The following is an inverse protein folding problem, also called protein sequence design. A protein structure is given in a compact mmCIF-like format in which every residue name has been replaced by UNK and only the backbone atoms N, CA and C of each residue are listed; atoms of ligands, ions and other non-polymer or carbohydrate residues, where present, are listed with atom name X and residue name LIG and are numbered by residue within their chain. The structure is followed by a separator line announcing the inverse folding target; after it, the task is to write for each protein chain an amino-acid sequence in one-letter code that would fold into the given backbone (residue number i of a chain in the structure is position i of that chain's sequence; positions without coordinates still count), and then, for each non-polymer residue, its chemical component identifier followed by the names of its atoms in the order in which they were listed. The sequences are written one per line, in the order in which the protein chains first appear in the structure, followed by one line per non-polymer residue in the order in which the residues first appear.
data_IF_041651387206
#
_entry.id   IF_041651387206
#
_cell.length_a   1.000
_cell.length_b   1.000
_cell.length_c   1.000
_cell.angle_alpha   90.00
_cell.angle_beta   90.00
_cell.angle_gamma   90.00
#
_symmetry.space_group_name_H-M   'P 1'
#
loop_
_entity.id
_entity.type
_entity.pdbx_description
1 polymer ?
#
# COMPACT_ATOMS: atom_id res chain seq x y z
N UNK A 1 -54.92 29.20 7.32
CA UNK A 1 -55.89 27.53 7.34
C UNK A 1 -55.41 26.96 5.83
N UNK A 2 -55.22 25.44 6.17
CA UNK A 2 -54.82 24.30 5.52
C UNK A 2 -56.21 23.81 4.01
N UNK A 3 -55.60 24.25 2.86
CA UNK A 3 -56.23 24.12 1.71
C UNK A 3 -56.27 22.59 1.67
N UNK A 4 -55.92 21.66 1.91
CA UNK A 4 -56.14 20.09 1.40
C UNK A 4 -57.13 19.86 2.72
N UNK A 5 -57.68 18.58 2.39
CA UNK A 5 -58.62 17.42 3.04
C UNK A 5 -57.70 16.51 2.89
N UNK A 6 -58.63 15.07 4.05
CA UNK A 6 -57.64 13.90 4.02
C UNK A 6 -58.41 13.34 3.03
N UNK A 7 -59.14 13.59 2.32
CA UNK A 7 -59.98 13.16 1.06
C UNK A 7 -59.10 13.38 0.31
N UNK A 8 -59.19 14.86 0.17
CA UNK A 8 -58.12 15.39 -1.30
C UNK A 8 -56.82 15.44 -1.52
N UNK A 9 -56.50 14.48 -0.19
CA UNK A 9 -54.67 13.77 -0.31
C UNK A 9 -54.86 12.58 -0.73
N UNK A 10 -56.06 12.01 -0.31
CA UNK A 10 -56.00 10.75 -0.91
C UNK A 10 -56.22 10.41 -2.49
N UNK A 11 -57.20 11.68 -2.94
CA UNK A 11 -57.70 11.63 -4.80
C UNK A 11 -55.96 12.31 -5.21
N UNK A 12 -55.54 13.45 -4.72
CA UNK A 12 -54.07 13.73 -4.88
C UNK A 12 -53.15 12.56 -5.18
N UNK A 13 -52.90 11.14 -4.61
CA UNK A 13 -51.99 10.05 -4.35
C UNK A 13 -52.30 9.68 -5.96
N UNK A 14 -53.37 9.31 -6.65
CA UNK A 14 -53.27 8.90 -8.07
C UNK A 14 -53.07 9.71 -9.26
N UNK A 15 -52.47 10.88 -9.12
CA UNK A 15 -52.81 11.92 -9.96
C UNK A 15 -51.38 12.51 -9.68
N UNK A 16 -49.94 12.15 -10.83
CA UNK A 16 -49.01 12.87 -10.39
C UNK A 16 -49.17 14.55 -10.75
N UNK A 17 -48.33 15.36 -9.68
CA UNK A 17 -48.67 16.46 -9.15
C UNK A 17 -48.19 17.37 -8.20
N UNK A 18 -47.99 19.05 -7.85
CA UNK A 18 -47.85 19.19 -6.72
C UNK A 18 -49.15 19.79 -6.35
N UNK A 19 -49.74 19.64 -5.13
CA UNK A 19 -50.92 20.09 -4.03
C UNK A 19 -50.62 20.89 -3.04
N UNK A 20 -51.06 22.08 -3.26
CA UNK A 20 -50.78 23.18 -2.14
C UNK A 20 -51.73 23.08 -0.96
N UNK A 21 -51.48 23.22 0.10
CA UNK A 21 -52.14 22.94 1.45
C UNK A 21 -51.95 24.16 2.47
N UNK A 22 -50.82 25.47 1.83
CA UNK A 22 -50.88 26.99 2.71
C UNK A 22 -49.76 26.73 3.43
N UNK A 23 -49.45 28.18 3.73
CA UNK A 23 -48.05 28.25 4.80
C UNK A 23 -47.03 27.75 3.90
N UNK A 24 -46.88 27.48 2.40
CA UNK A 24 -45.63 27.12 1.88
C UNK A 24 -45.53 24.86 2.09
N UNK A 25 -46.97 24.73 2.86
CA UNK A 25 -46.80 23.22 2.90
C UNK A 25 -47.40 22.63 1.65
N UNK A 26 -46.73 21.65 0.68
CA UNK A 26 -47.55 20.95 -0.29
C UNK A 26 -46.93 19.33 -0.34
N UNK A 27 -47.93 18.88 -1.23
CA UNK A 27 -47.68 17.89 -1.29
C UNK A 27 -46.97 17.74 -2.67
N UNK A 28 -46.08 16.66 -3.42
CA UNK A 28 -45.53 16.48 -4.43
C UNK A 28 -46.17 14.72 -4.41
N UNK A 29 -46.56 14.34 -5.57
CA UNK A 29 -46.93 12.80 -6.26
C UNK A 29 -45.64 12.82 -7.91
N UNK A 30 -44.89 11.98 -7.26
CA UNK A 30 -44.61 11.62 -8.83
C UNK A 30 -45.10 11.09 -9.52
N UNK A 31 -44.67 10.98 -10.99
CA UNK A 31 -44.98 9.86 -11.91
C UNK A 31 -45.30 8.37 -11.64
N UNK A 32 -44.66 7.57 -10.43
CA UNK A 32 -44.63 6.22 -9.95
C UNK A 32 -45.62 6.33 -9.30
N UNK A 33 -45.86 7.23 -8.64
CA UNK A 33 -46.74 7.00 -7.34
C UNK A 33 -46.38 7.52 -5.96
N UNK A 34 -44.90 7.67 -5.90
CA UNK A 34 -44.04 7.85 -5.10
C UNK A 34 -44.86 9.57 -4.44
N UNK A 35 -45.41 9.93 -3.24
CA UNK A 35 -45.81 11.15 -2.47
C UNK A 35 -45.13 11.54 -1.28
N UNK A 36 -44.31 12.52 -1.66
CA UNK A 36 -43.85 12.78 0.07
C UNK A 36 -44.09 14.59 0.24
N UNK A 37 -44.08 15.27 1.55
CA UNK A 37 -44.88 16.28 2.18
C UNK A 37 -43.41 17.33 2.16
N UNK A 38 -43.59 18.72 1.64
CA UNK A 38 -42.25 19.16 1.58
C UNK A 38 -42.75 20.72 1.85
N UNK A 39 -42.35 21.55 2.72
CA UNK A 39 -42.38 23.09 3.41
C UNK A 39 -41.11 24.15 2.60
N UNK A 40 -42.02 24.98 1.65
CA UNK A 40 -41.02 26.13 0.76
C UNK A 40 -40.85 26.58 2.20
N UNK A 41 -39.62 26.76 2.37
CA UNK A 41 -39.12 28.21 3.22
C UNK A 41 -38.05 28.82 2.49
N UNK A 42 -37.98 30.56 3.17
CA UNK A 42 -36.64 31.24 3.40
C UNK A 42 -35.41 31.28 3.88
N UNK A 43 -34.20 30.64 3.55
CA UNK A 43 -33.02 31.01 4.54
C UNK A 43 -32.45 31.54 3.87
N UNK A 44 -31.68 32.73 4.69
CA UNK A 44 -30.55 33.61 3.77
C UNK A 44 -30.93 34.10 2.46
N UNK A 45 -32.45 34.39 2.53
CA UNK A 45 -32.53 35.31 1.47
C UNK A 45 -33.16 34.63 0.11
N UNK A 46 -33.30 32.95 0.35
CA UNK A 46 -32.96 32.15 -0.68
C UNK A 46 -34.19 31.42 -0.11
N UNK A 47 -35.06 30.92 -2.03
CA UNK A 47 -36.40 29.90 -1.40
C UNK A 47 -35.40 28.53 -1.62
N UNK A 48 -36.26 27.88 -0.70
CA UNK A 48 -35.91 26.49 -0.80
C UNK A 48 -37.09 25.46 -0.03
N UNK A 49 -36.88 24.25 -0.82
CA UNK A 49 -38.34 23.35 -0.48
C UNK A 49 -37.74 22.48 0.60
N UNK A 50 -37.80 22.51 1.42
CA UNK A 50 -37.39 21.35 2.57
C UNK A 50 -38.63 19.93 2.45
N UNK A 51 -38.26 18.86 2.47
CA UNK A 51 -39.17 17.34 2.31
C UNK A 51 -39.14 17.29 3.63
N UNK A 52 -40.15 17.38 4.49
CA UNK A 52 -40.48 16.93 5.19
C UNK A 52 -40.73 15.13 5.68
N UNK A 53 -41.22 14.23 4.69
CA UNK A 53 -41.22 13.03 4.56
C UNK A 53 -42.44 12.33 3.62
N UNK A 54 -42.19 10.75 3.55
CA UNK A 54 -43.60 10.40 2.44
C UNK A 54 -44.77 10.38 3.34
N UNK A 55 -45.79 10.78 2.15
CA UNK A 55 -47.06 10.72 2.64
C UNK A 55 -48.06 9.19 3.18
N UNK A 56 -46.82 8.35 2.78
CA UNK A 56 -47.43 6.84 3.22
C UNK A 56 -47.04 6.80 4.22
N UNK A 57 -46.49 7.66 5.49
CA UNK A 57 -45.74 7.22 6.62
C UNK A 57 -46.05 8.68 7.61
N UNK A 58 -46.49 10.21 6.61
CA UNK A 58 -46.95 11.08 7.87
C UNK A 58 -48.52 11.46 7.32
N UNK A 59 -49.48 11.58 8.16
CA UNK A 59 -50.46 12.12 8.01
C UNK A 59 -50.42 13.43 7.41
N UNK A 60 -51.81 13.93 6.90
CA UNK A 60 -51.45 15.88 6.83
C UNK A 60 -51.71 16.49 8.18
N UNK A 61 -52.35 15.87 8.91
CA UNK A 61 -52.16 16.88 10.48
C UNK A 61 -50.84 16.65 11.15
N UNK A 62 -49.81 15.42 10.77
CA UNK A 62 -48.40 15.86 10.89
C UNK A 62 -47.58 15.99 10.08
N UNK A 63 -47.63 16.18 9.27
CA UNK A 63 -47.03 17.15 8.04
C UNK A 63 -47.52 18.79 8.05
N UNK A 64 -48.60 19.15 8.71
CA UNK A 64 -49.14 20.61 9.14
C UNK A 64 -48.17 21.08 10.37
N UNK A 65 -48.49 19.76 11.70
CA UNK A 65 -47.20 20.58 12.76
C UNK A 65 -45.69 20.10 12.45
N UNK A 66 -45.20 19.69 11.53
CA UNK A 66 -43.48 19.39 10.79
C UNK A 66 -43.57 21.17 10.70
N UNK A 67 -44.48 21.32 9.37
CA UNK A 67 -44.03 22.47 8.36
C UNK A 67 -44.47 23.59 9.50
N UNK A 68 -45.00 23.87 11.01
CA UNK A 68 -45.07 25.03 11.38
C UNK A 68 -43.41 24.90 12.53
N UNK A 69 -43.32 24.01 12.92
CA UNK A 69 -42.06 23.60 13.68
C UNK A 69 -40.77 23.72 12.45
N UNK A 70 -41.03 23.26 11.40
CA UNK A 70 -39.79 23.62 10.12
C UNK A 70 -39.47 25.48 10.24
N UNK A 71 -40.63 25.67 10.34
CA UNK A 71 -41.09 27.52 9.85
C UNK A 71 -40.11 28.33 11.01
N UNK A 72 -40.59 27.46 12.13
CA UNK A 72 -40.44 28.41 13.59
C UNK A 72 -38.83 28.41 13.91
N UNK A 73 -37.89 27.22 13.49
CA UNK A 73 -36.73 26.95 13.42
C UNK A 73 -35.94 27.69 12.50
N UNK A 74 -36.52 27.71 11.08
CA UNK A 74 -35.81 28.89 10.30
C UNK A 74 -36.02 30.00 10.78
N UNK A 75 -37.01 30.66 10.95
CA UNK A 75 -37.94 32.55 11.03
C UNK A 75 -37.45 33.14 12.56
N UNK A 76 -37.37 31.69 13.59
CA UNK A 76 -37.60 32.62 14.83
C UNK A 76 -36.33 32.07 15.44
N UNK A 77 -35.79 30.81 15.27
CA UNK A 77 -34.61 30.59 15.96
C UNK A 77 -33.63 30.84 15.17
N UNK A 78 -33.61 30.88 13.75
CA UNK A 78 -32.08 31.32 12.98
C UNK A 78 -31.64 30.03 12.04
N UNK A 79 -32.25 29.06 12.76
CA UNK A 79 -31.58 27.63 12.59
C UNK A 79 -31.62 27.03 10.66
N UNK A 80 -30.60 26.69 10.31
CA UNK A 80 -30.95 26.37 8.99
C UNK A 80 -30.79 24.73 9.33
N UNK A 81 -32.00 24.13 8.84
CA UNK A 81 -32.60 22.70 8.92
C UNK A 81 -32.34 21.80 7.50
N UNK A 82 -31.88 22.49 6.99
CA UNK A 82 -31.12 21.22 5.60
C UNK A 82 -29.39 21.38 5.85
N UNK A 83 -28.88 22.42 6.71
CA UNK A 83 -27.54 22.22 6.89
C UNK A 83 -27.33 20.88 8.43
N UNK A 84 -28.34 21.39 9.23
CA UNK A 84 -28.64 20.59 10.26
C UNK A 84 -28.69 19.00 9.65
N UNK A 85 -29.70 18.68 8.98
CA UNK A 85 -29.77 17.30 8.45
C UNK A 85 -28.86 17.01 7.11
N UNK A 86 -27.55 17.77 6.37
CA UNK A 86 -27.28 17.52 6.09
C UNK A 86 -25.65 17.12 6.77
N UNK A 87 -25.49 17.76 8.32
CA UNK A 87 -24.34 17.24 9.29
C UNK A 87 -25.15 16.06 9.62
N UNK A 88 -26.29 15.63 10.06
CA UNK A 88 -26.65 14.37 10.46
C UNK A 88 -26.54 13.36 9.78
N UNK A 89 -26.59 13.46 8.20
CA UNK A 89 -26.28 12.59 7.34
C UNK A 89 -24.73 12.35 6.98
N UNK A 90 -24.00 13.63 6.95
CA UNK A 90 -22.19 13.09 7.40
C UNK A 90 -22.29 12.71 8.56
N UNK A 91 -22.64 12.91 9.47
CA UNK A 91 -22.65 12.03 11.21
C UNK A 91 -22.99 10.81 10.67
N UNK A 92 -23.77 10.23 9.59
CA UNK A 92 -23.50 8.58 9.77
C UNK A 92 -23.13 7.96 9.06
N UNK A 93 -21.67 8.45 8.00
CA UNK A 93 -20.76 7.71 7.59
C UNK A 93 -20.25 7.01 8.89
N UNK A 94 -19.91 6.10 8.81
CA UNK A 94 -19.13 5.03 9.40
C UNK A 94 -17.77 5.04 9.39
N UNK A 95 -16.99 4.50 10.47
CA UNK A 95 -15.57 4.77 9.93
C UNK A 95 -15.49 3.39 9.08
N UNK A 96 -15.91 2.00 8.87
CA UNK A 96 -15.97 1.11 7.89
C UNK A 96 -16.12 1.51 6.76
N UNK A 97 -17.16 2.59 6.34
CA UNK A 97 -17.81 3.06 5.11
C UNK A 97 -16.54 4.22 4.32
N UNK A 98 -16.06 4.80 5.25
CA UNK A 98 -15.00 5.87 4.95
C UNK A 98 -13.69 4.65 4.99
N UNK A 99 -13.40 3.97 4.91
CA UNK A 99 -12.28 3.07 4.85
C UNK A 99 -12.46 2.49 3.58
N UNK A 100 -13.44 1.73 3.68
CA UNK A 100 -13.74 0.93 2.44
C UNK A 100 -13.87 2.10 1.52
N UNK A 101 -14.48 2.80 1.24
CA UNK A 101 -14.28 4.09 0.05
C UNK A 101 -12.77 4.75 -0.28
N UNK A 102 -12.17 4.96 0.84
CA UNK A 102 -11.13 6.00 0.78
C UNK A 102 -10.12 4.60 0.26
N UNK A 103 -9.83 3.38 0.22
CA UNK A 103 -9.99 2.01 -0.62
C UNK A 103 -9.94 1.79 -1.80
N UNK A 104 -11.29 1.54 -1.77
CA UNK A 104 -11.68 1.86 -3.56
C UNK A 104 -11.34 2.85 -4.66
N UNK A 105 -10.62 4.26 -3.95
CA UNK A 105 -10.63 5.23 -4.40
C UNK A 105 -8.73 5.21 -4.90
N UNK A 106 -7.86 5.07 -3.86
CA UNK A 106 -6.83 5.36 -3.82
C UNK A 106 -5.94 3.50 -4.20
N UNK A 107 -6.59 2.59 -4.18
CA UNK A 107 -6.08 1.33 -4.64
C UNK A 107 -5.92 1.50 -5.97
N UNK A 108 -6.00 1.85 -6.89
CA UNK A 108 -5.44 2.24 -7.95
C UNK A 108 -4.09 2.51 -8.30
N UNK A 109 -3.32 3.57 -7.03
CA UNK A 109 -2.17 4.35 -7.30
C UNK A 109 -1.35 3.77 -6.29
N UNK A 110 -1.61 2.30 -6.11
CA UNK A 110 -0.88 0.79 -5.20
C UNK A 110 -0.18 0.32 -6.35
N UNK A 111 1.29 0.06 -6.17
CA UNK A 111 1.94 -0.72 -7.13
C UNK A 111 1.55 -2.32 -7.09
N UNK A 112 1.20 -2.86 -5.12
CA UNK A 112 0.56 -3.88 -4.92
C UNK A 112 -0.58 -4.49 -4.79
N UNK A 113 -1.33 -5.21 -5.61
CA UNK A 113 -2.08 -5.86 -5.30
C UNK A 113 -2.10 -6.50 -3.66
N UNK A 114 -1.40 -7.45 -3.65
CA UNK A 114 -0.81 -7.74 -2.16
C UNK A 114 -0.94 -6.67 -0.61
N UNK A 115 -0.31 -4.98 -1.27
CA UNK A 115 -0.31 -4.17 -0.53
C UNK A 115 -1.75 -3.59 0.03
N UNK A 116 -2.91 -3.65 -1.14
CA UNK A 116 -4.01 -2.81 -1.42
C UNK A 116 -4.93 -4.00 -0.13
N UNK A 117 -4.70 -5.39 -0.06
CA UNK A 117 -5.24 -6.14 0.01
C UNK A 117 -4.90 -6.47 2.06
N UNK A 118 -3.94 -6.43 1.90
CA UNK A 118 -2.94 -6.10 3.47
C UNK A 118 -3.27 -4.60 4.06
N UNK A 119 -3.94 -3.87 3.09
CA UNK A 119 -4.28 -2.49 4.08
C UNK A 119 -5.93 -2.73 4.19
N UNK A 120 -6.51 -3.20 3.87
CA UNK A 120 -8.38 -3.16 4.43
C UNK A 120 -8.21 -4.26 4.81
N UNK A 121 -7.57 -5.49 4.94
CA UNK A 121 -7.79 -6.52 5.84
C UNK A 121 -6.88 -6.23 7.60
N UNK A 122 -6.18 -5.34 7.68
CA UNK A 122 -5.34 -5.03 9.09
C UNK A 122 -6.47 -4.29 9.55
N UNK A 123 -7.63 -3.59 9.07
CA UNK A 123 -8.43 -2.62 9.82
C UNK A 123 -9.35 -3.12 10.12
N UNK A 124 -9.96 -4.32 9.26
CA UNK A 124 -11.15 -5.45 9.41
C UNK A 124 -10.52 -6.05 10.76
N UNK A 125 -8.88 -6.16 10.91
CA UNK A 125 -8.53 -7.13 11.66
C UNK A 125 -8.38 -6.50 13.27
N UNK A 126 -7.85 -5.38 13.07
CA UNK A 126 -7.69 -4.46 14.48
C UNK A 126 -8.46 -3.61 14.52
N UNK A 127 -9.44 -3.00 14.03
CA UNK A 127 -9.99 -1.56 14.11
C UNK A 127 -11.67 -1.83 13.61
N UNK A 128 -12.29 -2.52 12.52
CA UNK A 128 -13.26 -2.91 12.66
C UNK A 128 -14.16 -3.08 13.93
N UNK A 129 -13.76 -4.16 14.07
CA UNK A 129 -14.35 -5.12 15.58
C UNK A 129 -14.44 -3.52 16.53
N UNK A 130 -14.05 -2.60 16.71
CA UNK A 130 -13.41 -1.82 18.07
C UNK A 130 -14.29 -1.11 17.57
N UNK A 131 -14.38 -0.24 16.48
CA UNK A 131 -15.63 1.20 15.68
C UNK A 131 -15.61 0.95 14.88
N UNK A 132 -15.62 0.48 13.76
CA UNK A 132 -15.86 0.27 12.35
C UNK A 132 -17.41 0.76 12.42
N UNK A 133 -18.41 0.31 12.83
CA UNK A 133 -19.88 0.94 12.63
C UNK A 133 -20.10 1.71 13.31
N UNK A 134 -19.21 2.93 13.83
CA UNK A 134 -19.27 4.09 15.13
C UNK A 134 -19.33 4.99 13.61
N UNK A 135 -19.87 6.22 13.72
CA UNK A 135 -19.85 7.41 12.70
C UNK A 135 -18.13 7.94 13.10
N UNK A 136 -17.92 8.70 11.52
CA UNK A 136 -16.11 8.81 11.58
C UNK A 136 -15.77 10.14 12.57
N UNK A 137 -17.07 10.90 12.32
CA UNK A 137 -17.05 12.12 13.36
C UNK A 137 -16.90 11.85 15.14
N UNK A 138 -17.27 10.56 15.04
CA UNK A 138 -17.52 10.43 17.04
C UNK A 138 -16.11 9.89 16.97
N UNK A 139 -15.12 9.40 16.53
CA UNK A 139 -13.95 8.97 16.64
C UNK A 139 -13.08 9.71 17.15
N UNK A 140 -12.44 9.73 18.61
CA UNK A 140 -11.75 10.09 19.28
C UNK A 140 -10.38 9.61 19.49
N UNK A 141 -9.71 10.42 19.97
CA UNK A 141 -8.12 10.00 20.14
C UNK A 141 -8.14 8.65 21.12
N UNK A 142 -9.27 8.33 22.05
CA UNK A 142 -9.11 7.33 23.30
C UNK A 142 -9.53 6.60 22.47
N UNK A 143 -10.72 6.32 21.60
CA UNK A 143 -10.99 5.17 20.74
C UNK A 143 -9.74 4.53 19.72
N UNK A 144 -9.28 5.13 19.35
CA UNK A 144 -7.85 4.84 18.82
C UNK A 144 -6.44 4.43 19.67
N UNK A 145 -6.17 4.81 20.73
CA UNK A 145 -5.74 4.24 21.73
C UNK A 145 -6.06 2.63 22.09
N UNK A 146 -7.09 3.05 22.48
CA UNK A 146 -7.92 1.44 22.42
C UNK A 146 -7.75 0.48 21.95
N UNK A 147 -7.90 0.76 20.28
CA UNK A 147 -8.00 -0.15 19.38
C UNK A 147 -6.56 -0.41 19.02
N UNK A 148 -5.39 0.38 19.22
CA UNK A 148 -4.07 0.11 19.08
C UNK A 148 -3.43 -0.31 20.52
N UNK A 149 -3.75 -0.45 21.60
CA UNK A 149 -3.27 -1.17 23.00
C UNK A 149 -2.91 -2.41 22.85
N UNK A 150 -3.51 -3.51 22.22
CA UNK A 150 -3.27 -4.57 22.17
C UNK A 150 -2.15 -5.18 21.48
N UNK A 151 -2.11 -4.14 20.33
CA UNK A 151 -0.75 -4.63 18.51
C UNK A 151 -0.39 -3.51 18.99
N UNK A 152 0.31 -2.59 19.89
CA UNK A 152 1.32 -1.49 20.29
C UNK A 152 2.68 -1.89 20.41
N UNK A 153 2.42 -3.00 21.52
CA UNK A 153 4.05 -3.23 22.17
C UNK A 153 4.00 -4.66 21.36
N UNK A 154 3.16 -5.48 21.45
CA UNK A 154 3.19 -6.98 20.61
C UNK A 154 3.65 -7.20 19.11
N UNK A 155 3.33 -5.51 18.03
CA UNK A 155 3.69 -5.86 16.95
C UNK A 155 3.97 -4.92 16.72
N UNK A 156 5.48 -3.73 17.37
CA UNK A 156 5.49 -2.99 16.98
C UNK A 156 4.71 -1.69 15.58
N UNK A 157 5.61 -2.55 14.84
CA UNK A 157 5.09 -1.87 13.29
C UNK A 157 3.93 -2.57 12.66
N UNK A 158 3.23 -3.11 13.40
CA UNK A 158 1.67 -3.41 12.98
C UNK A 158 0.77 -1.86 13.25
N UNK A 159 1.52 -1.82 14.90
CA UNK A 159 0.42 -0.87 15.41
C UNK A 159 0.75 0.24 14.47
N UNK A 160 2.19 1.02 14.73
CA UNK A 160 2.49 1.75 13.64
C UNK A 160 1.75 2.19 12.05
N UNK A 161 1.69 1.42 11.71
CA UNK A 161 0.94 0.92 10.14
C UNK A 161 -0.75 1.01 10.50
N UNK A 162 -1.42 0.46 11.36
CA UNK A 162 -2.68 0.48 11.59
C UNK A 162 -2.79 1.80 12.33
N UNK A 163 -2.27 2.66 12.98
CA UNK A 163 -2.31 3.89 13.86
C UNK A 163 -2.24 5.08 12.61
N UNK A 164 -1.29 4.58 11.01
CA UNK A 164 -1.37 5.62 10.28
C UNK A 164 -2.61 5.48 9.19
N UNK A 165 -3.14 4.46 9.13
CA UNK A 165 -4.16 4.14 8.28
C UNK A 165 -4.91 4.53 8.82
N UNK A 166 -5.75 4.66 10.45
CA UNK A 166 -6.75 5.22 10.88
C UNK A 166 -6.58 6.34 10.63
N UNK A 167 -5.25 7.44 10.69
CA UNK A 167 -5.55 8.97 10.90
C UNK A 167 -5.87 9.14 9.24
N UNK A 168 -5.19 8.36 8.11
CA UNK A 168 -5.24 8.75 6.72
C UNK A 168 -7.14 8.63 6.71
N UNK A 169 -7.84 7.52 6.74
CA UNK A 169 -9.50 7.48 7.18
C UNK A 169 -9.82 8.28 7.59
N UNK A 170 -9.49 8.57 8.55
CA UNK A 170 -10.40 9.96 9.07
C UNK A 170 -10.15 11.74 8.26
N UNK A 171 -9.07 11.66 8.16
CA UNK A 171 -8.13 12.59 7.09
C UNK A 171 -9.06 12.65 5.69
N UNK A 172 -9.50 11.80 5.35
CA UNK A 172 -10.20 11.64 4.42
C UNK A 172 -11.39 11.63 4.26
N UNK A 173 -12.10 11.53 5.40
CA UNK A 173 -13.45 12.22 6.01
C UNK A 173 -14.16 13.06 6.51
N UNK A 174 -12.40 14.04 6.74
CA UNK A 174 -12.58 14.77 6.97
C UNK A 174 -13.19 16.34 5.55
N UNK A 175 -11.91 15.69 4.81
CA UNK A 175 -11.90 16.22 3.54
C UNK A 175 -12.82 16.25 2.81
N UNK A 176 -14.00 14.82 3.18
CA UNK A 176 -15.14 14.76 2.80
C UNK A 176 -16.38 15.82 3.09
N UNK A 177 -16.04 16.24 4.39
CA UNK A 177 -16.96 16.56 5.02
C UNK A 177 -18.04 15.85 6.21
N UNK A 178 -17.54 14.86 6.25
CA UNK A 178 -17.91 13.71 7.23
C UNK A 178 -17.54 13.27 8.41
N UNK A 179 -16.68 14.47 8.41
CA UNK A 179 -16.04 14.96 10.42
C UNK A 179 -15.83 16.30 10.13
N UNK A 180 -15.95 16.70 11.45
CA UNK A 180 -15.31 18.30 11.47
C UNK A 180 -14.13 18.51 11.55
N UNK A 181 -13.56 17.40 12.28
CA UNK A 181 -11.78 17.72 13.01
C UNK A 181 -11.01 16.62 11.94
N UNK A 182 -9.86 17.66 11.64
CA UNK A 182 -8.71 16.38 11.48
C UNK A 182 -8.43 15.16 12.39
N UNK A 183 -8.12 14.26 12.22
CA UNK A 183 -7.40 12.82 12.85
C UNK A 183 -6.64 13.79 13.88
N UNK A 184 -6.77 13.25 15.06
CA UNK A 184 -5.77 13.38 15.72
C UNK A 184 -4.61 13.19 15.83
N UNK A 185 -3.70 14.01 15.82
CA UNK A 185 -2.31 14.14 15.75
C UNK A 185 -1.24 13.27 16.15
N UNK A 186 -0.79 12.66 14.82
CA UNK A 186 0.45 11.82 15.51
C UNK A 186 1.79 11.92 16.07
N UNK A 187 1.61 13.04 16.32
CA UNK A 187 2.65 14.21 16.84
C UNK A 187 1.68 15.11 18.35
N UNK A 188 0.70 14.38 18.45
CA UNK A 188 -0.31 15.38 19.48
C UNK A 188 -0.63 14.04 20.14
N UNK A 189 -1.94 13.66 20.35
CA UNK A 189 -2.59 13.13 21.51
C UNK A 189 -2.37 11.69 21.22
N UNK A 190 -1.98 11.03 19.55
CA UNK A 190 -1.32 9.75 19.48
C UNK A 190 -0.03 9.39 19.27
N UNK A 191 1.12 10.79 19.95
CA UNK A 191 2.45 10.36 20.30
C UNK A 191 2.35 9.34 21.05
N UNK A 192 3.63 8.31 20.56
CA UNK A 192 4.30 8.16 21.29
C UNK A 192 4.93 8.81 22.75
N UNK A 193 4.52 7.91 23.74
CA UNK A 193 5.07 8.52 25.12
C UNK A 193 3.70 9.37 26.02
N UNK A 194 2.40 9.98 24.77
CA UNK A 194 1.94 10.49 25.40
C UNK A 194 0.14 9.41 25.84
N UNK A 195 -0.40 9.12 25.10
CA UNK A 195 -1.41 7.48 25.19
C UNK A 195 -0.81 6.16 24.63
N UNK A 196 0.09 6.51 24.00
CA UNK A 196 0.45 4.98 23.71
C UNK A 196 2.07 4.83 23.99
N UNK A 197 2.39 3.59 25.16
CA UNK A 197 3.73 3.73 25.43
C UNK A 197 4.86 3.87 24.47
N UNK A 198 6.39 4.38 24.81
CA UNK A 198 6.94 4.47 24.07
C UNK A 198 7.43 2.78 23.43
N UNK A 199 7.63 2.77 21.89
CA UNK A 199 8.06 1.41 21.33
C UNK A 199 9.59 1.54 21.61
N UNK A 200 10.38 0.75 22.40
CA UNK A 200 11.79 0.78 22.69
C UNK A 200 12.32 -0.33 22.25
N UNK A 201 11.96 -1.31 21.58
CA UNK A 201 12.05 -2.53 20.75
C UNK A 201 13.99 -2.08 19.64
N UNK A 202 14.57 -2.31 19.70
CA UNK A 202 15.82 -2.38 18.61
C UNK A 202 15.68 -2.25 17.51
N UNK A 203 15.58 -1.71 16.40
CA UNK A 203 15.63 -2.21 14.62
C UNK A 203 16.39 -3.17 14.78
N UNK A 204 15.81 -4.41 14.95
CA UNK A 204 16.56 -5.28 14.29
C UNK A 204 16.90 -5.18 12.86
N UNK A 205 18.10 -5.05 12.64
CA UNK A 205 18.76 -4.65 11.41
C UNK A 205 18.54 -6.38 10.55
N UNK A 206 18.62 -6.35 9.42
CA UNK A 206 18.42 -7.28 8.76
C UNK A 206 19.93 -8.16 8.21
N UNK A 207 19.95 -9.28 9.28
CA UNK A 207 21.48 -9.89 9.85
C UNK A 207 21.95 -10.37 7.77
N UNK A 208 23.06 -9.99 7.90
CA UNK A 208 23.89 -10.15 6.43
C UNK A 208 24.68 -10.90 6.67
N UNK A 209 25.34 -12.11 5.97
CA UNK A 209 26.02 -12.99 5.61
C UNK A 209 27.76 -12.22 5.87
N UNK A 210 28.60 -12.72 6.33
CA UNK A 210 30.08 -11.74 6.34
C UNK A 210 30.78 -12.05 4.87
N UNK A 211 31.29 -11.18 4.13
CA UNK A 211 31.70 -11.45 2.51
C UNK A 211 32.40 -12.97 2.56
N UNK A 212 33.00 -13.02 3.58
CA UNK A 212 34.05 -13.94 3.90
C UNK A 212 33.58 -15.65 3.53
N UNK A 213 32.65 -15.52 4.04
CA UNK A 213 31.76 -16.20 4.28
C UNK A 213 30.76 -16.94 3.21
N UNK A 214 30.29 -16.25 2.31
CA UNK A 214 30.12 -15.98 0.91
C UNK A 214 30.72 -17.71 -0.11
N UNK A 215 30.99 -17.59 -0.45
CA UNK A 215 32.28 -18.65 -1.42
C UNK A 215 31.97 -19.99 -0.66
N UNK A 216 32.19 -19.96 0.38
CA UNK A 216 32.06 -21.54 1.42
C UNK A 216 30.64 -22.13 1.29
N UNK A 217 29.56 -20.74 1.83
CA UNK A 217 27.94 -21.08 2.05
C UNK A 217 27.34 -21.24 0.27
N UNK A 218 28.07 -20.60 -0.30
CA UNK A 218 27.19 -20.83 -2.46
C UNK A 218 28.11 -22.37 -2.87
N UNK A 219 28.96 -23.12 -2.11
CA UNK A 219 29.73 -24.12 -2.34
C UNK A 219 28.58 -25.68 -1.74
N UNK A 220 28.16 -25.07 -0.82
CA UNK A 220 27.18 -25.51 0.16
C UNK A 220 25.70 -25.67 -0.57
N UNK A 221 25.31 -24.59 -0.73
CA UNK A 221 23.78 -24.48 -1.99
C UNK A 221 23.97 -24.70 -3.02
N UNK A 222 25.37 -25.50 -3.73
CA UNK A 222 25.41 -26.26 -4.95
C UNK A 222 25.27 -27.72 -4.67
N UNK A 223 25.60 -28.23 -3.81
CA UNK A 223 25.89 -29.63 -3.17
C UNK A 223 24.25 -30.19 -3.48
N UNK A 224 22.82 -29.23 -3.18
CA UNK A 224 21.58 -29.82 -3.55
C UNK A 224 20.95 -28.68 -4.17
N UNK A 225 20.84 -29.40 -5.59
CA UNK A 225 20.61 -28.69 -6.47
C UNK A 225 19.02 -28.31 -6.27
N UNK A 226 17.98 -26.97 -6.17
CA UNK A 226 16.63 -27.21 -6.27
C UNK A 226 16.72 -25.52 -6.96
N UNK A 227 14.94 -25.34 -7.58
CA UNK A 227 15.08 -23.99 -8.36
C UNK A 227 15.30 -22.88 -6.93
N UNK A 228 15.01 -23.54 -6.12
CA UNK A 228 14.82 -22.23 -4.66
C UNK A 228 16.18 -22.09 -4.66
N UNK A 229 17.52 -22.69 -4.84
CA UNK A 229 18.77 -22.56 -4.30
C UNK A 229 19.18 -21.77 -5.46
N UNK A 230 18.89 -22.15 -6.39
CA UNK A 230 19.15 -21.54 -7.99
C UNK A 230 19.31 -20.19 -7.99
N UNK A 231 17.16 -19.96 -7.15
CA UNK A 231 16.94 -18.55 -7.43
C UNK A 231 18.01 -17.78 -6.21
N UNK A 232 18.21 -18.18 -5.22
CA UNK A 232 18.70 -17.54 -4.46
C UNK A 232 20.23 -17.59 -4.39
N UNK A 233 21.05 -18.41 -5.14
CA UNK A 233 22.65 -18.31 -5.62
C UNK A 233 22.54 -17.17 -6.75
N UNK A 234 21.41 -17.05 -7.71
CA UNK A 234 21.37 -15.97 -8.76
C UNK A 234 21.23 -14.59 -7.97
N UNK A 235 20.50 -14.73 -6.90
CA UNK A 235 20.21 -12.86 -6.25
C UNK A 235 21.18 -12.55 -5.18
N UNK A 236 21.75 -13.34 -4.77
CA UNK A 236 23.28 -13.21 -4.78
C UNK A 236 24.05 -12.91 -5.24
N UNK A 237 24.50 -13.46 -6.36
CA UNK A 237 25.34 -13.15 -7.71
C UNK A 237 25.17 -11.79 -8.45
N UNK A 238 23.69 -11.48 -8.40
CA UNK A 238 23.19 -10.61 -9.45
C UNK A 238 23.17 -9.06 -7.87
N UNK A 239 23.29 -9.24 -6.47
CA UNK A 239 22.75 -8.70 -5.59
C UNK A 239 21.20 -7.78 -6.25
N UNK A 240 20.43 -9.07 -6.81
CA UNK A 240 19.24 -8.55 -6.80
C UNK A 240 18.44 -8.42 -5.37
N UNK A 241 17.43 -8.19 -5.71
CA UNK A 241 16.18 -8.33 -4.73
C UNK A 241 15.57 -9.92 -4.92
N UNK A 242 15.02 -10.51 -4.02
CA UNK A 242 14.18 -11.58 -3.67
C UNK A 242 13.01 -11.42 -4.79
N UNK A 243 12.68 -10.94 -4.98
CA UNK A 243 10.97 -10.64 -5.93
C UNK A 243 11.69 -10.58 -7.31
N UNK A 244 13.18 -9.95 -7.37
CA UNK A 244 13.39 -10.10 -8.91
C UNK A 244 13.91 -10.77 -9.39
N UNK A 245 14.62 -11.73 -9.00
CA UNK A 245 15.57 -13.03 -9.21
C UNK A 245 14.14 -14.37 -9.10
N UNK A 246 13.09 -13.95 -8.23
CA UNK A 246 11.76 -14.98 -8.08
C UNK A 246 11.02 -15.23 -9.68
N UNK A 247 10.80 -13.71 -9.86
CA UNK A 247 10.21 -13.44 -10.74
C UNK A 247 10.65 -13.30 -12.77
N UNK A 248 11.96 -13.32 -12.30
CA UNK A 248 12.83 -12.79 -13.43
C UNK A 248 12.36 -14.46 -14.74
N UNK A 249 12.51 -13.86 -15.79
CA UNK A 249 11.65 -15.06 -16.68
C UNK A 249 12.96 -14.66 -18.12
N UNK A 250 13.17 -16.33 -18.74
CA UNK A 250 14.10 -15.91 -19.84
C UNK A 250 14.18 -15.28 -20.76
N UNK A 251 12.85 -14.50 -21.06
CA UNK A 251 12.81 -12.88 -21.91
C UNK A 251 13.46 -11.78 -21.26
N UNK A 252 14.26 -11.97 -20.39
CA UNK A 252 14.73 -10.88 -20.21
C UNK A 252 16.39 -11.10 -19.97
N UNK A 253 16.49 -12.29 -20.14
CA UNK A 253 17.92 -12.41 -20.47
C UNK A 253 18.41 -12.71 -21.92
N UNK A 254 19.44 -11.31 -21.99
CA UNK A 254 20.29 -11.72 -23.24
C UNK A 254 21.60 -12.55 -22.86
N UNK A 255 21.37 -13.78 -23.38
CA UNK A 255 22.90 -14.34 -23.40
C UNK A 255 24.05 -13.95 -24.02
N UNK A 256 23.85 -13.32 -24.87
CA UNK A 256 24.74 -13.26 -25.98
C UNK A 256 25.53 -11.94 -25.46
N UNK A 257 25.06 -10.65 -25.07
CA UNK A 257 25.21 -9.62 -24.11
C UNK A 257 25.47 -10.04 -22.66
N UNK A 258 25.40 -11.12 -22.64
CA UNK A 258 25.83 -11.47 -20.65
C UNK A 258 24.66 -10.57 -20.07
N UNK A 259 23.80 -9.85 -20.35
CA UNK A 259 22.76 -8.96 -19.53
C UNK A 259 21.97 -9.89 -18.73
N UNK A 260 20.50 -9.17 -18.00
CA UNK A 260 19.77 -9.44 -17.80
C UNK A 260 18.87 -7.85 -17.22
N UNK A 261 17.62 -7.61 -17.96
CA UNK A 261 17.01 -6.40 -18.36
C UNK A 261 15.85 -6.52 -17.26
N UNK A 262 15.68 -6.75 -16.17
CA UNK A 262 14.78 -6.48 -15.34
C UNK A 262 13.12 -5.44 -15.39
N UNK A 263 12.41 -5.85 -15.45
CA UNK A 263 11.05 -4.88 -15.90
C UNK A 263 11.15 -3.87 -15.21
N UNK A 264 10.71 -2.44 -15.35
CA UNK A 264 10.15 -1.71 -14.50
C UNK A 264 9.15 -2.32 -13.15
N UNK A 265 8.27 -2.99 -13.64
CA UNK A 265 6.87 -3.90 -13.27
C UNK A 265 7.90 -4.22 -12.27
N UNK A 266 8.48 -5.71 -12.20
CA UNK A 266 9.54 -6.01 -10.90
C UNK A 266 10.11 -5.44 -10.00
N UNK A 267 10.34 -4.44 -10.48
CA UNK A 267 11.23 -3.36 -9.87
C UNK A 267 10.77 -2.69 -8.83
N UNK A 268 11.34 -2.10 -7.57
CA UNK A 268 10.67 -1.32 -6.37
C UNK A 268 10.26 0.00 -6.43
N UNK A 269 11.35 0.49 -7.78
CA UNK A 269 11.24 1.70 -8.06
C UNK A 269 10.46 2.42 -9.43
N UNK A 270 9.96 1.26 -9.81
CA UNK A 270 9.48 1.77 -11.22
C UNK A 270 10.05 2.02 -12.22
N UNK A 271 11.56 1.34 -12.80
CA UNK A 271 12.42 1.75 -13.55
C UNK A 271 13.18 0.35 -13.72
N UNK A 272 12.86 0.20 -14.92
CA UNK A 272 14.07 -1.02 -15.88
C UNK A 272 15.64 -1.46 -15.38
N UNK A 273 16.27 -2.15 -14.89
CA UNK A 273 17.29 -1.99 -14.57
C UNK A 273 18.22 -3.18 -15.02
N UNK A 274 19.37 -3.13 -16.16
CA UNK A 274 20.20 -3.90 -16.45
C UNK A 274 21.28 -4.32 -15.96
N UNK A 275 20.99 -5.48 -15.77
CA UNK A 275 22.38 -6.21 -14.57
C UNK A 275 22.99 -6.95 -15.77
N UNK A 276 24.73 -6.68 -15.26
CA UNK A 276 25.43 -7.83 -15.78
C UNK A 276 25.63 -8.79 -15.53
N UNK A 277 25.81 -10.02 -16.22
CA UNK A 277 25.54 -11.43 -15.54
C UNK A 277 27.38 -12.07 -15.65
N UNK A 278 27.81 -12.20 -14.77
CA UNK A 278 29.16 -12.84 -14.33
C UNK A 278 29.33 -13.94 -15.10
N UNK A 279 30.41 -14.87 -15.11
CA UNK A 279 30.56 -16.29 -15.64
C UNK A 279 29.86 -17.40 -14.27
N UNK A 280 29.36 -16.81 -13.34
CA UNK A 280 29.49 -17.73 -12.21
C UNK A 280 27.57 -17.39 -12.33
N UNK A 281 27.34 -16.19 -12.69
CA UNK A 281 25.74 -16.09 -12.91
C UNK A 281 24.92 -16.68 -14.01
N UNK A 282 26.39 -16.62 -15.41
CA UNK A 282 25.23 -17.85 -16.32
C UNK A 282 25.38 -18.96 -16.04
N UNK A 283 26.52 -19.53 -15.15
CA UNK A 283 26.29 -20.88 -15.06
C UNK A 283 25.15 -21.40 -14.34
N UNK A 284 24.60 -20.76 -13.36
CA UNK A 284 23.56 -20.78 -12.51
C UNK A 284 22.42 -20.83 -13.35
N UNK A 285 22.50 -20.29 -14.54
CA UNK A 285 21.18 -20.13 -15.53
C UNK A 285 21.57 -21.22 -16.34
N UNK A 286 22.17 -21.78 -16.82
CA UNK A 286 22.73 -23.00 -17.68
C UNK A 286 22.10 -24.11 -16.74
N UNK A 287 22.27 -24.31 -15.23
CA UNK A 287 21.51 -25.21 -14.86
C UNK A 287 20.05 -25.45 -14.56
N UNK A 288 19.58 -23.52 -14.82
CA UNK A 288 18.40 -23.75 -14.59
C UNK A 288 17.49 -23.89 -16.21
N UNK A 289 18.48 -23.82 -16.75
CA UNK A 289 17.54 -24.26 -18.42
C UNK A 289 17.70 -25.41 -18.73
N UNK A 290 18.25 -26.30 -17.48
CA UNK A 290 18.89 -28.10 -17.81
C UNK A 290 17.90 -28.49 -16.84
N UNK A 291 17.23 -27.85 -16.06
CA UNK A 291 16.25 -28.41 -15.06
C UNK A 291 14.55 -27.69 -16.01
N UNK A 292 14.60 -27.03 -17.07
CA UNK A 292 13.55 -25.93 -17.31
C UNK A 292 12.16 -27.13 -17.29
N UNK A 293 11.28 -26.02 -16.67
CA UNK A 293 9.75 -27.26 -17.03
C UNK A 293 9.14 -26.77 -18.24
N UNK A 294 8.42 -27.77 -18.98
CA UNK A 294 7.91 -27.55 -20.22
C UNK A 294 6.97 -26.20 -20.09
N UNK A 295 6.61 -25.32 -20.60
CA UNK A 295 5.63 -24.11 -20.52
C UNK A 295 5.58 -22.89 -19.18
N UNK A 296 6.46 -23.57 -18.89
CA UNK A 296 6.86 -21.89 -17.51
C UNK A 296 8.06 -21.23 -18.55
N UNK A 297 7.61 -19.89 -18.24
CA UNK A 297 8.72 -18.84 -18.88
C UNK A 297 9.35 -18.19 -17.66
N UNK A 298 9.32 -18.95 -16.47
CA UNK A 298 10.13 -18.45 -15.49
C UNK A 298 11.14 -19.09 -15.69
N UNK A 299 12.22 -18.23 -15.04
CA UNK A 299 14.07 -19.37 -15.12
C UNK A 299 13.92 -19.96 -13.90
N UNK A 300 13.18 -19.53 -12.70
CA UNK A 300 13.26 -20.33 -11.43
C UNK A 300 11.68 -20.49 -11.38
N UNK A 301 11.02 -21.40 -11.72
CA UNK A 301 9.48 -21.91 -11.34
C UNK A 301 9.68 -22.24 -9.82
N UNK A 302 8.21 -21.80 -9.23
CA UNK A 302 7.81 -23.37 -8.15
C UNK A 302 7.25 -24.45 -8.68
N UNK A 303 7.00 -25.10 -7.48
CA UNK A 303 6.58 -26.72 -7.89
C UNK A 303 5.00 -26.93 -8.97
N UNK A 304 4.32 -25.73 -9.11
CA UNK A 304 2.96 -25.72 -9.90
C UNK A 304 3.55 -25.01 -11.21
N UNK A 305 5.20 -25.00 -11.58
CA UNK A 305 5.39 -23.95 -12.80
C UNK A 305 5.05 -22.46 -12.76
N UNK A 306 4.35 -21.93 -11.90
CA UNK A 306 3.74 -21.03 -11.73
C UNK A 306 5.22 -20.12 -10.74
N UNK A 307 5.12 -18.72 -10.55
CA UNK A 307 6.35 -17.89 -9.28
C UNK A 307 5.70 -18.57 -7.94
N UNK A 308 7.22 -18.69 -7.46
CA UNK A 308 7.70 -19.14 -6.44
C UNK A 308 7.10 -18.17 -5.10
N UNK A 309 6.78 -18.65 -3.94
CA UNK A 309 6.88 -17.80 -2.63
C UNK A 309 7.41 -17.04 -2.36
N UNK A 310 7.22 -15.78 -1.63
CA UNK A 310 8.11 -14.97 -0.81
C UNK A 310 9.23 -15.66 -0.08
N UNK A 311 8.54 -16.42 0.41
CA UNK A 311 9.38 -17.54 1.70
C UNK A 311 10.37 -18.20 1.11
N UNK A 312 10.46 -18.89 -0.40
CA UNK A 312 10.94 -19.78 -0.44
C UNK A 312 12.31 -19.79 -0.37
N UNK A 313 12.96 -18.54 -0.71
CA UNK A 313 14.37 -18.12 -0.35
C UNK A 313 15.05 -17.78 1.17
N UNK A 314 14.24 -17.46 1.99
CA UNK A 314 14.57 -17.44 3.18
C UNK A 314 14.42 -19.05 3.70
N UNK A 315 13.73 -19.90 3.12
CA UNK A 315 13.41 -20.85 3.73
C UNK A 315 14.62 -21.88 3.25
N UNK A 316 15.16 -21.90 2.21
CA UNK A 316 16.48 -22.14 1.58
C UNK A 316 17.85 -21.67 2.55
N UNK A 317 17.87 -20.62 3.25
CA UNK A 317 18.30 -20.18 3.96
C UNK A 317 18.38 -20.92 5.49
N UNK A 318 16.86 -20.96 6.07
CA UNK A 318 16.63 -21.70 7.01
C UNK A 318 17.14 -23.48 7.17
N UNK A 319 16.99 -24.36 5.70
CA UNK A 319 17.02 -25.55 5.45
C UNK A 319 18.64 -25.92 5.24
N UNK A 320 19.56 -24.62 4.96
CA UNK A 320 20.89 -24.73 5.43
C UNK A 320 21.41 -24.49 6.65
N UNK A 321 20.28 -24.17 8.13
CA UNK A 321 21.06 -23.79 9.35
C UNK A 321 21.21 -22.19 9.40
N UNK A 322 21.46 -21.32 8.13
CA UNK A 322 22.03 -20.21 7.98
C UNK A 322 20.67 -18.65 8.64
N UNK A 323 21.54 -18.03 9.82
CA UNK A 323 20.59 -17.08 10.84
C UNK A 323 20.44 -15.55 9.79
N UNK A 324 20.29 -15.58 8.38
CA UNK A 324 20.66 -14.56 7.71
C UNK A 324 19.67 -14.29 6.84
N UNK A 325 19.09 -13.35 6.33
CA UNK A 325 17.88 -12.47 5.78
C UNK A 325 18.53 -12.51 4.04
N UNK A 326 17.46 -12.66 3.42
CA UNK A 326 18.28 -12.91 1.61
C UNK A 326 18.56 -11.59 1.32
N UNK A 327 17.77 -10.30 1.81
CA UNK A 327 18.00 -9.01 1.13
C UNK A 327 19.68 -8.75 2.18
N UNK A 328 20.07 -9.56 3.04
CA UNK A 328 21.28 -9.24 3.84
C UNK A 328 22.35 -9.40 2.69
N UNK A 329 22.47 -10.22 1.96
CA UNK A 329 23.58 -10.54 0.62
C UNK A 329 23.88 -9.43 -0.24
N UNK A 330 22.67 -8.29 0.15
CA UNK A 330 23.50 -6.76 -0.80
C UNK A 330 23.76 -5.83 -0.29
N UNK A 331 23.93 -6.29 1.10
CA UNK A 331 24.71 -5.50 2.28
C UNK A 331 25.72 -5.99 2.37
N UNK A 332 26.08 -7.43 2.56
CA UNK A 332 27.86 -8.32 1.71
C UNK A 332 27.81 -7.74 1.13
N UNK A 333 27.65 -7.81 -0.43
CA UNK A 333 28.15 -7.06 -1.48
C UNK A 333 28.71 -5.72 -1.86
N UNK A 334 27.98 -5.23 -0.78
CA UNK A 334 28.11 -3.69 -0.79
C UNK A 334 29.99 -3.48 0.46
N UNK A 335 29.53 -4.13 1.65
CA UNK A 335 30.82 -4.90 2.58
C UNK A 335 31.99 -5.15 1.69
N UNK A 336 31.67 -5.85 0.72
CA UNK A 336 33.06 -6.44 0.13
C UNK A 336 33.44 -5.62 -1.29
N UNK A 337 32.64 -4.58 -1.61
CA UNK A 337 33.26 -3.71 -2.65
C UNK A 337 33.93 -2.62 -1.94
N UNK A 338 33.10 -2.30 -1.02
CA UNK A 338 34.21 -1.23 0.00
C UNK A 338 35.72 -2.04 0.26
N UNK A 339 35.54 -3.33 0.86
CA UNK A 339 36.60 -3.94 1.55
C UNK A 339 37.62 -4.35 0.86
N UNK A 340 37.49 -5.11 -1.14
CA UNK A 340 38.27 -5.63 -1.73
C UNK A 340 38.17 -5.07 -2.81
N UNK A 341 37.32 -3.88 -3.04
CA UNK A 341 37.33 -3.30 -4.72
C UNK A 341 37.94 -1.95 -4.20
N UNK A 342 38.56 -1.32 -6.02
CA UNK A 342 38.66 0.33 -6.03
C UNK A 342 37.08 0.68 -6.10
N UNK A 343 35.94 0.16 -6.50
CA UNK A 343 34.83 0.41 -7.72
C UNK A 343 34.28 1.59 -6.89
N UNK A 344 34.14 2.72 -7.37
CA UNK A 344 33.33 3.97 -6.53
C UNK A 344 32.04 2.91 -6.31
N UNK A 345 31.73 3.96 -4.89
CA UNK A 345 30.45 3.46 -4.29
C UNK A 345 29.20 3.86 -5.31
N UNK A 346 28.95 5.09 -6.13
CA UNK A 346 28.39 5.15 -7.12
C UNK A 346 28.19 4.42 -7.97
N UNK A 347 29.05 3.27 -8.68
CA UNK A 347 28.79 1.92 -9.37
C UNK A 347 28.26 0.93 -8.49
N UNK A 348 28.32 0.61 -7.07
CA UNK A 348 28.04 0.25 -6.40
C UNK A 348 26.80 -0.13 -6.17
N UNK A 349 26.38 1.32 -5.88
CA UNK A 349 24.94 1.70 -5.85
C UNK A 349 23.81 1.45 -7.09
N UNK A 350 24.58 1.87 -8.40
CA UNK A 350 24.02 1.74 -9.40
C UNK A 350 23.51 0.35 -10.08
N UNK A 351 24.56 -0.28 -9.42
CA UNK A 351 24.27 -1.96 -9.46
C UNK A 351 23.36 -2.83 -8.78
N UNK A 352 22.83 -1.79 -7.62
CA UNK A 352 22.01 -2.57 -6.85
C UNK A 352 20.60 -1.68 -6.82
N UNK A 353 20.18 -0.58 -7.90
CA UNK A 353 19.31 0.07 -8.57
C UNK A 353 18.93 0.76 -7.14
N UNK A 354 19.92 1.67 -6.32
CA UNK A 354 19.49 2.65 -5.27
C UNK A 354 19.73 3.72 -5.96
N UNK A 355 19.29 5.19 -5.55
CA UNK A 355 18.89 6.30 -5.70
C UNK A 355 20.31 7.02 -5.49
N UNK A 356 20.37 7.05 -6.90
CA UNK A 356 21.73 8.30 -7.10
C UNK A 356 21.05 9.79 -6.44
N UNK A 357 21.79 10.01 -5.60
CA UNK A 357 21.67 11.54 -5.29
C UNK A 357 21.34 12.40 -6.02
N UNK A 358 21.83 12.54 -7.26
CA UNK A 358 21.70 13.63 -8.37
C UNK A 358 19.87 13.15 -9.20
N UNK A 359 19.44 14.26 -9.57
CA UNK A 359 18.09 14.09 -10.08
C UNK A 359 18.38 14.42 -11.41
N UNK A 360 19.29 14.82 -11.63
CA UNK A 360 19.74 15.66 -13.08
C UNK A 360 20.45 14.80 -14.22
N UNK A 361 21.12 13.64 -13.29
CA UNK A 361 21.61 11.80 -13.96
C UNK A 361 20.61 11.46 -14.48
N UNK A 362 19.51 11.65 -13.63
CA UNK A 362 18.08 10.50 -13.81
C UNK A 362 17.90 9.72 -14.90
N UNK A 363 17.47 11.02 -15.77
CA UNK A 363 16.93 10.88 -17.14
C UNK A 363 18.18 10.03 -18.19
N UNK A 364 19.08 9.42 -18.08
CA UNK A 364 20.38 8.73 -18.95
C UNK A 364 20.17 7.47 -18.53
N UNK A 365 19.44 6.77 -17.40
CA UNK A 365 19.87 6.02 -16.67
C UNK A 365 19.30 4.09 -17.24
N UNK A 366 19.68 3.55 -18.78
CA UNK A 366 19.53 2.32 -18.87
C UNK A 366 20.67 1.33 -18.70
N UNK A 367 21.99 2.44 -19.16
CA UNK A 367 23.43 1.94 -19.72
C UNK A 367 23.83 2.55 -18.38
N UNK A 368 23.85 3.39 -17.41
CA UNK A 368 24.48 4.09 -16.05
C UNK A 368 25.87 3.28 -15.99
N UNK A 369 26.57 3.64 -15.99
CA UNK A 369 28.19 2.77 -15.44
C UNK A 369 28.21 1.31 -15.88
N UNK A 370 27.46 1.04 -17.15
CA UNK A 370 27.43 -0.49 -17.52
C UNK A 370 28.72 -0.94 -17.66
N UNK A 371 29.90 -0.52 -18.23
CA UNK A 371 31.46 -1.18 -18.35
C UNK A 371 31.36 -1.11 -17.09
N UNK A 372 31.92 -0.52 -16.20
CA UNK A 372 31.81 -0.02 -14.62
C UNK A 372 31.48 -1.67 -14.17
N UNK A 373 29.95 -1.88 -14.17
CA UNK A 373 28.72 -2.52 -13.49
C UNK A 373 29.87 -3.83 -14.04
N UNK A 374 29.84 -4.05 -15.00
CA UNK A 374 30.41 -5.40 -15.77
C UNK A 374 31.34 -5.73 -15.26
N UNK A 375 32.47 -5.37 -14.98
CA UNK A 375 33.91 -5.45 -13.94
C UNK A 375 33.57 -5.70 -12.81
N UNK A 376 32.65 -5.07 -12.09
CA UNK A 376 32.25 -5.08 -10.95
C UNK A 376 31.68 -6.38 -10.78
N UNK A 377 30.34 -7.09 -11.38
CA UNK A 377 29.77 -8.33 -10.95
C UNK A 377 30.58 -9.24 -11.43
N UNK A 378 31.45 -9.36 -12.58
CA UNK A 378 32.77 -10.34 -12.79
C UNK A 378 33.42 -10.44 -11.63
N UNK A 379 33.96 -9.37 -10.86
CA UNK A 379 34.94 -9.79 -9.73
C UNK A 379 33.98 -10.12 -8.88
N UNK A 380 32.41 -9.88 -8.32
CA UNK A 380 32.05 -10.43 -7.46
C UNK A 380 31.66 -11.69 -7.52
N UNK A 381 30.93 -11.96 -9.04
CA UNK A 381 31.00 -13.40 -9.57
C UNK A 381 32.16 -14.72 -9.03
N UNK A 382 33.96 -13.60 -9.47
CA UNK A 382 34.98 -14.70 -9.63
C UNK A 382 35.38 -14.51 -7.79
N UNK A 383 34.93 -13.64 -7.21
CA UNK A 383 35.29 -13.86 -5.63
C UNK A 383 34.01 -15.10 -5.12
N UNK A 384 32.90 -15.31 -5.40
CA UNK A 384 32.19 -15.97 -5.00
C UNK A 384 32.03 -17.65 -5.27
N UNK A 385 32.81 -17.05 -6.85
CA UNK A 385 33.53 -18.82 -7.18
C UNK A 385 34.59 -19.12 -6.82
N UNK A 386 34.85 -18.27 -6.16
CA UNK A 386 36.40 -18.87 -5.44
C UNK A 386 36.19 -20.23 -4.27
N UNK A 387 37.21 -20.77 -4.08
CA UNK A 387 37.41 -21.93 -3.08
C UNK A 387 38.27 -21.16 -2.32
N UNK A 388 37.60 -21.10 -0.64
CA UNK A 388 38.35 -20.90 0.50
C UNK A 388 39.19 -22.23 0.78
N UNK A 389 40.71 -22.13 -0.15
CA UNK A 389 41.33 -22.90 0.11
C UNK A 389 42.69 -23.13 -1.44
N UNK A 390 42.46 -22.05 -2.12
CA UNK A 390 43.59 -21.91 -3.17
C UNK A 390 44.14 -20.65 -3.51
N UNK A 391 44.83 -20.46 -3.66
CA UNK A 391 46.05 -19.17 -3.92
C UNK A 391 45.63 -17.58 -3.36
N UNK A 392 45.66 -16.86 -3.07
CA UNK A 392 45.16 -15.47 -3.46
C UNK A 392 45.74 -15.29 -4.91
N UNK A 393 44.67 -14.28 -5.73
CA UNK A 393 45.47 -14.39 -7.32
C UNK A 393 45.80 -13.00 -6.42
N UNK A 394 47.01 -11.96 -6.94
CA UNK A 394 46.94 -10.78 -6.27
C UNK A 394 46.54 -10.40 -8.05
N UNK A 395 45.73 -9.40 -7.89
CA UNK A 395 45.95 -8.47 -9.40
C UNK A 395 47.16 -7.95 -9.28
N UNK A 396 47.92 -7.93 -11.20
CA UNK A 396 49.05 -6.61 -11.04
C UNK A 396 48.30 -5.69 -11.04
N UNK A 397 49.05 -4.77 -9.97
CA UNK A 397 49.75 -3.31 -10.00
C UNK A 397 50.01 -3.29 -11.26
N UNK A 398 49.48 -2.22 -12.14
CA UNK A 398 49.79 -1.64 -13.14
C UNK A 398 51.07 -0.51 -12.73
N UNK A 399 52.29 -1.13 -12.54
CA UNK A 399 52.97 0.07 -12.37
C UNK A 399 53.28 1.06 -13.56
N UNK A 400 52.79 2.24 -13.62
CA UNK A 400 53.17 3.40 -14.18
C UNK A 400 54.36 3.37 -14.75
N UNK A 401 55.18 3.10 -15.96
CA UNK A 401 56.59 3.43 -16.59
C UNK A 401 56.07 4.73 -17.32
N UNK A 402 57.16 6.32 -16.92
CA UNK A 402 56.63 7.20 -16.94
C UNK A 402 56.98 8.69 -16.62
#
# INVERSE_FOLDING_TARGET
MGKLTAKQVKDALKVPGSYQDGDGLFLKVDKRGGASWYVRVQSGGKRRDVSLGTAKLISLAEARGMAVLARKAIKIEGRDIIAERRKDKAEAVTFRQAAVQYHSENKGGWKSEGYSEQWLASLERHVFPRFGDRPANDIVASDIIAALSPIWQAYPETGRRVRHRICTVLNFAHARGWRTHEAPSSNGSLKAGNGLPKQTGERQHRKAMPYKAVPEFLEQLRAKPSFGRLALEFAVLTSARSQEARLATWEEIDLEAKLWTCPGEHMKRGKTHIVPLSEAALAVLRKAAALKLAGSNLIFPGMSGGPMSDMTLLKVLRDAGEPFHVHGFRSTFTDWAADKTTFPNAVVDAAKAHKTPDATEAAYRRTTHLEKRTKLMEAWGAYCASRTGGKVIDFPNAVNAG
#
